data_IF_386584390456
#
_entry.id   IF_386584390456
#
_cell.length_a   1.000
_cell.length_b   1.000
_cell.length_c   1.000
_cell.angle_alpha   90.00
_cell.angle_beta   90.00
_cell.angle_gamma   90.00
#
_symmetry.space_group_name_H-M   'P 1'
#
loop_
_entity.id
_entity.type
_entity.pdbx_description
1 polymer ?
#
# COMPACT_ATOMS: atom_id res chain seq x y z
N UNK A 1 18.60 17.70 21.91
CA UNK A 1 18.96 16.79 22.65
C UNK A 1 20.07 15.73 21.37
N UNK A 2 20.81 14.71 21.80
CA UNK A 2 21.69 14.09 21.20
C UNK A 2 21.05 13.20 19.61
N UNK A 3 22.05 13.29 18.98
CA UNK A 3 21.29 12.46 17.82
C UNK A 3 21.03 10.94 17.68
N UNK A 4 20.44 9.98 17.55
CA UNK A 4 20.39 8.51 17.66
C UNK A 4 20.77 8.08 16.37
N UNK A 5 21.13 8.62 15.45
CA UNK A 5 21.55 8.45 13.89
C UNK A 5 22.60 9.21 14.10
N UNK A 6 24.02 8.56 14.13
CA UNK A 6 25.62 9.76 14.64
C UNK A 6 26.40 9.62 13.43
N UNK A 7 25.96 8.35 12.41
CA UNK A 7 26.76 8.20 11.68
C UNK A 7 26.58 8.68 10.10
N UNK A 8 25.85 9.63 10.18
CA UNK A 8 24.81 10.53 8.85
C UNK A 8 24.13 11.56 8.87
N UNK A 9 24.31 12.38 8.48
CA UNK A 9 23.78 13.76 8.30
C UNK A 9 22.09 13.47 7.75
N UNK A 10 22.53 12.81 6.22
CA UNK A 10 21.60 12.71 5.27
C UNK A 10 21.87 11.47 4.58
N UNK A 11 21.44 10.91 3.58
CA UNK A 11 21.59 9.95 2.58
C UNK A 11 21.31 10.99 1.50
N UNK A 12 22.25 10.51 0.66
CA UNK A 12 21.96 11.35 -0.79
C UNK A 12 22.51 10.51 -1.86
N UNK A 13 21.92 11.00 -3.03
CA UNK A 13 22.69 10.35 -4.26
C UNK A 13 24.57 10.24 -4.62
N UNK A 14 25.29 9.34 -4.72
CA UNK A 14 26.53 9.12 -4.72
C UNK A 14 26.76 8.46 -6.17
N UNK A 15 25.60 7.90 -7.14
CA UNK A 15 25.59 7.68 -8.02
C UNK A 15 26.13 6.14 -8.29
N UNK A 16 25.71 5.36 -9.36
CA UNK A 16 25.56 4.11 -9.66
C UNK A 16 27.20 3.18 -9.27
N UNK A 17 28.29 3.97 -9.07
CA UNK A 17 29.56 3.17 -8.94
C UNK A 17 30.22 3.58 -7.05
N UNK A 18 29.18 4.36 -6.53
CA UNK A 18 29.51 4.32 -4.96
C UNK A 18 29.48 2.85 -4.46
N UNK A 19 30.44 2.89 -3.68
CA UNK A 19 30.61 1.52 -2.41
C UNK A 19 29.64 1.73 -1.08
N UNK A 20 29.24 3.24 -1.16
CA UNK A 20 29.14 3.97 0.70
C UNK A 20 27.64 3.02 0.78
N UNK A 21 27.24 2.28 1.50
CA UNK A 21 25.99 1.61 2.48
C UNK A 21 25.34 2.57 2.55
N UNK A 22 25.37 3.57 2.78
CA UNK A 22 24.71 5.24 3.50
C UNK A 22 24.41 5.72 2.35
N UNK A 23 24.63 5.83 1.33
CA UNK A 23 24.26 6.29 0.04
C UNK A 23 23.37 5.60 -1.06
N UNK A 24 22.20 6.38 -1.44
CA UNK A 24 21.72 6.03 -3.17
C UNK A 24 22.69 6.09 -4.08
N UNK A 25 22.14 5.04 -4.97
CA UNK A 25 22.86 4.48 -6.00
C UNK A 25 22.08 5.09 -7.32
N UNK A 26 21.18 4.89 -6.86
CA UNK A 26 19.86 5.04 -7.78
C UNK A 26 19.37 6.11 -8.06
N UNK A 27 18.29 6.31 -6.55
CA UNK A 27 17.30 7.34 -6.10
C UNK A 27 18.24 8.82 -6.07
N UNK A 28 18.06 9.69 -7.13
CA UNK A 28 18.01 10.58 -7.57
C UNK A 28 16.86 11.69 -6.85
N UNK A 29 16.06 12.25 -6.19
CA UNK A 29 15.28 12.75 -6.10
C UNK A 29 14.48 13.94 -6.92
N UNK A 30 15.98 14.31 -7.28
CA UNK A 30 15.80 15.63 -8.26
C UNK A 30 16.15 15.41 -9.68
N UNK A 31 16.30 14.37 -10.17
CA UNK A 31 16.54 13.54 -11.67
C UNK A 31 14.70 13.31 -12.13
N UNK A 32 14.86 13.76 -13.19
CA UNK A 32 13.59 14.32 -14.27
C UNK A 32 13.29 12.99 -15.10
N UNK A 33 12.38 12.07 -14.60
CA UNK A 33 12.07 11.08 -15.93
C UNK A 33 10.25 11.38 -16.14
N UNK A 34 10.34 11.18 -17.19
CA UNK A 34 9.10 12.06 -18.39
C UNK A 34 8.43 12.77 -18.06
N UNK A 35 9.35 14.10 -17.59
CA UNK A 35 8.92 15.51 -17.67
C UNK A 35 8.75 15.57 -15.87
N UNK A 36 8.57 14.44 -14.89
CA UNK A 36 8.84 14.45 -13.13
C UNK A 36 9.77 14.28 -12.87
N UNK A 37 9.77 15.38 -11.55
CA UNK A 37 10.86 14.54 -10.85
C UNK A 37 10.94 13.30 -10.02
N UNK A 38 11.94 12.53 -9.95
CA UNK A 38 11.83 10.94 -9.71
C UNK A 38 11.02 11.19 -7.81
N UNK A 39 11.07 11.90 -7.10
CA UNK A 39 10.85 12.03 -5.63
C UNK A 39 9.62 12.55 -6.19
N UNK A 40 8.41 12.90 -7.30
CA UNK A 40 7.28 13.13 -7.36
C UNK A 40 6.59 11.90 -7.74
N UNK A 41 7.31 11.05 -8.83
CA UNK A 41 6.89 9.75 -9.05
C UNK A 41 6.89 8.95 -8.20
N UNK A 42 7.66 8.51 -7.39
CA UNK A 42 7.87 7.33 -6.25
C UNK A 42 7.13 7.69 -5.13
N UNK A 43 6.85 8.89 -4.37
CA UNK A 43 6.54 9.43 -3.49
C UNK A 43 6.46 8.72 -2.07
N UNK A 44 7.85 8.05 -1.66
CA UNK A 44 8.49 7.44 -0.93
C UNK A 44 7.57 7.44 0.65
N UNK A 45 6.94 6.85 1.12
CA UNK A 45 6.77 6.60 2.69
C UNK A 45 7.51 5.24 3.41
N UNK A 46 7.35 6.14 4.93
CA UNK A 46 8.36 5.28 6.02
C UNK A 46 7.51 5.12 6.06
N UNK A 47 6.90 4.24 6.89
CA UNK A 47 6.00 3.50 7.85
C UNK A 47 6.59 3.12 9.19
N UNK A 48 5.07 3.73 9.85
CA UNK A 48 5.65 3.75 11.57
C UNK A 48 6.46 2.61 12.40
N UNK A 49 4.83 1.47 12.43
CA UNK A 49 4.61 0.47 12.96
C UNK A 49 6.24 -0.63 12.87
N UNK A 50 6.53 -0.82 11.88
CA UNK A 50 7.55 -1.84 11.79
C UNK A 50 9.11 -0.85 12.31
N UNK A 51 9.17 0.94 11.45
CA UNK A 51 10.53 1.12 12.11
C UNK A 51 10.57 1.37 13.15
N UNK A 52 9.48 1.52 14.25
CA UNK A 52 9.40 1.88 15.46
C UNK A 52 8.75 1.38 16.40
N UNK A 53 7.69 0.71 16.24
CA UNK A 53 6.90 0.04 17.00
C UNK A 53 6.91 -1.62 17.43
N UNK A 54 7.66 -2.13 16.07
CA UNK A 54 7.88 -3.53 16.06
C UNK A 54 8.77 -3.45 16.79
N UNK A 55 9.77 -4.60 17.68
CA UNK A 55 10.45 -4.51 18.39
C UNK A 55 11.53 -5.91 18.49
N UNK A 56 10.74 -6.72 17.22
CA UNK A 56 11.69 -8.13 16.84
C UNK A 56 10.98 -8.84 17.42
N UNK A 57 9.65 -8.83 17.76
CA UNK A 57 8.63 -10.11 18.38
C UNK A 57 8.08 -11.55 17.28
N UNK A 58 8.35 -12.51 17.58
CA UNK A 58 7.75 -13.27 16.09
C UNK A 58 7.10 -14.72 17.10
N UNK A 59 6.30 -15.34 16.58
CA UNK A 59 5.36 -16.48 17.40
C UNK A 59 6.17 -17.38 18.35
N UNK A 60 7.69 -17.53 17.87
CA UNK A 60 8.22 -18.30 19.07
C UNK A 60 9.56 -17.22 19.80
N UNK A 61 8.92 -15.85 19.43
CA UNK A 61 10.24 -15.89 20.45
C UNK A 61 9.78 -14.43 20.65
N UNK A 62 10.58 -13.80 22.20
CA UNK A 62 10.34 -12.36 22.86
C UNK A 62 11.36 -11.35 21.57
N UNK A 63 11.00 -9.99 21.86
CA UNK A 63 11.70 -9.07 21.29
C UNK A 63 13.02 -8.92 21.18
N UNK A 64 13.85 -8.53 19.81
CA UNK A 64 15.20 -8.52 20.29
C UNK A 64 15.75 -7.55 20.04
N UNK A 65 15.09 -6.17 20.04
CA UNK A 65 15.53 -4.72 19.66
C UNK A 65 15.63 -4.03 21.21
N UNK A 66 16.62 -3.75 21.55
CA UNK A 66 16.78 -2.20 22.87
C UNK A 66 16.98 -1.44 22.78
N UNK A 67 15.71 -0.39 22.15
CA UNK A 67 15.32 1.05 21.76
C UNK A 67 14.94 1.61 22.67
N UNK A 68 15.97 3.00 23.05
CA UNK A 68 15.60 3.94 24.10
C UNK A 68 13.91 4.01 24.29
N UNK A 69 12.96 4.46 23.19
CA UNK A 69 11.50 4.74 23.41
C UNK A 69 10.50 3.54 23.89
N UNK A 70 11.26 1.95 23.77
CA UNK A 70 10.40 0.92 24.05
C UNK A 70 10.70 0.73 25.63
N UNK A 71 12.02 1.15 25.92
CA UNK A 71 12.19 0.56 27.51
C UNK A 71 10.95 1.39 28.51
N UNK A 72 10.90 0.95 29.77
CA UNK A 72 10.13 1.26 30.63
C UNK A 72 9.82 2.87 31.21
N UNK A 73 8.70 3.44 31.17
CA UNK A 73 8.93 4.75 31.48
C UNK A 73 7.00 5.18 31.25
N UNK A 74 7.15 6.34 31.68
CA UNK A 74 6.14 6.84 31.20
C UNK A 74 5.60 7.15 29.67
N UNK A 75 4.34 5.99 28.94
CA UNK A 75 4.05 5.84 28.07
C UNK A 75 3.52 7.51 26.94
N UNK A 76 3.58 8.79 27.32
CA UNK A 76 3.38 9.32 26.93
C UNK A 76 4.57 9.82 26.12
N UNK A 77 5.42 10.15 27.34
CA UNK A 77 7.07 10.45 27.13
C UNK A 77 7.88 9.86 26.39
N UNK A 78 7.78 8.41 26.35
CA UNK A 78 8.16 7.02 25.79
C UNK A 78 7.51 7.37 24.13
N UNK A 79 6.15 8.03 23.77
CA UNK A 79 5.69 8.20 22.38
C UNK A 79 6.36 9.59 22.18
N UNK A 80 6.38 10.65 22.54
CA UNK A 80 6.85 11.88 22.15
C UNK A 80 8.32 11.56 21.73
N UNK A 81 9.51 10.89 22.66
CA UNK A 81 10.47 10.45 22.10
C UNK A 81 10.58 9.83 20.98
N UNK A 82 9.84 8.73 20.49
CA UNK A 82 9.51 7.77 19.40
C UNK A 82 9.41 8.93 18.32
N UNK A 83 8.61 9.73 18.18
CA UNK A 83 8.46 11.11 17.52
C UNK A 83 9.97 11.45 17.48
N UNK A 84 10.66 12.18 18.16
CA UNK A 84 11.92 12.77 17.90
C UNK A 84 12.91 12.06 16.79
N UNK A 85 13.10 10.85 17.48
CA UNK A 85 13.83 9.55 16.53
C UNK A 85 12.67 9.08 15.16
N UNK A 86 12.03 9.17 15.24
CA UNK A 86 11.10 8.97 13.50
C UNK A 86 11.38 10.23 13.05
N UNK A 87 10.90 11.56 13.38
CA UNK A 87 11.48 12.69 12.55
C UNK A 87 13.23 12.88 12.17
N UNK A 88 13.63 12.44 13.17
CA UNK A 88 15.60 12.79 12.81
C UNK A 88 15.10 11.58 11.58
N UNK A 89 14.69 10.19 11.79
CA UNK A 89 14.80 9.16 10.76
C UNK A 89 14.41 9.78 9.43
N UNK A 90 13.22 10.06 9.67
CA UNK A 90 12.71 10.88 8.01
C UNK A 90 13.32 11.54 7.35
N UNK A 91 14.01 12.59 8.22
CA UNK A 91 14.84 13.95 7.72
C UNK A 91 16.47 12.95 7.22
N UNK A 92 16.97 12.05 7.26
CA UNK A 92 18.38 11.90 7.61
C UNK A 92 18.38 10.62 6.46
N UNK A 93 16.93 9.91 6.28
CA UNK A 93 16.83 8.62 4.70
C UNK A 93 16.11 9.65 3.83
N UNK A 94 15.93 11.81 4.13
CA UNK A 94 15.67 12.18 2.68
C UNK A 94 14.22 11.23 1.92
N UNK A 95 12.96 10.76 3.09
CA UNK A 95 12.01 10.49 2.97
C UNK A 95 10.98 11.44 3.03
N UNK A 96 10.18 11.64 1.82
CA UNK A 96 9.50 12.82 1.67
C UNK A 96 8.04 12.87 2.64
N UNK A 97 7.65 11.45 3.06
CA UNK A 97 6.18 11.33 3.57
C UNK A 97 6.47 9.94 4.68
N UNK A 98 5.76 9.64 5.42
CA UNK A 98 5.64 8.97 6.88
C UNK A 98 3.54 8.23 6.99
N UNK A 99 3.46 7.14 7.27
CA UNK A 99 2.59 6.30 7.08
C UNK A 99 2.65 6.01 8.86
N UNK A 100 1.17 6.41 9.50
CA UNK A 100 1.40 5.72 11.06
C UNK A 100 -0.87 5.01 11.37
N UNK A 101 -0.45 4.06 12.18
CA UNK A 101 -1.90 3.95 13.02
C UNK A 101 -1.83 4.87 14.19
N UNK A 102 -3.09 5.26 14.52
CA UNK A 102 -3.30 5.78 16.23
C UNK A 102 -2.79 5.33 16.72
N UNK A 103 -2.81 3.92 17.17
CA UNK A 103 -1.78 3.76 18.79
C UNK A 103 -0.43 3.51 18.65
N UNK A 104 0.35 3.84 17.12
CA UNK A 104 1.59 3.81 16.44
C UNK A 104 2.10 5.12 16.88
N UNK A 105 1.62 5.85 17.11
CA UNK A 105 2.04 7.20 17.49
C UNK A 105 1.76 7.80 18.74
N UNK A 106 0.70 7.06 19.33
CA UNK A 106 -0.19 7.35 20.70
C UNK A 106 -0.17 6.26 21.49
N UNK A 107 0.13 6.21 22.98
CA UNK A 107 -0.53 4.99 23.89
C UNK A 107 -2.01 5.69 23.67
N UNK A 108 -2.90 3.71 23.91
CA UNK A 108 -3.69 4.27 23.69
C UNK A 108 -4.51 4.23 25.28
N UNK A 109 -4.03 4.00 26.76
CA UNK A 109 -4.27 4.41 27.51
C UNK A 109 -5.26 3.08 28.19
N UNK A 110 -6.11 2.92 28.95
CA UNK A 110 -7.09 2.64 29.92
C UNK A 110 -8.67 2.58 29.92
N UNK A 111 -8.73 3.54 28.88
CA UNK A 111 -10.04 4.41 29.00
C UNK A 111 -10.31 5.01 27.67
N UNK A 112 -11.34 5.33 27.04
CA UNK A 112 -12.15 5.96 25.65
C UNK A 112 -11.12 7.18 26.08
N UNK A 113 -11.93 7.72 26.97
CA UNK A 113 -11.13 8.81 27.50
C UNK A 113 -9.87 9.41 27.23
N UNK A 114 -8.72 8.48 27.79
CA UNK A 114 -7.27 8.53 27.79
C UNK A 114 -6.92 8.19 26.72
N UNK A 115 -7.52 7.51 25.91
CA UNK A 115 -7.43 7.20 24.38
C UNK A 115 -7.42 8.43 23.81
N UNK A 116 -8.13 9.04 23.30
CA UNK A 116 -8.97 10.35 22.93
C UNK A 116 -7.87 11.39 23.47
N UNK A 117 -7.54 11.80 24.90
CA UNK A 117 -6.76 12.80 25.36
C UNK A 117 -4.79 12.62 25.23
N UNK A 118 -4.90 11.34 24.58
CA UNK A 118 -3.51 11.02 24.46
C UNK A 118 -3.13 10.72 23.30
N UNK A 119 -4.35 10.88 22.03
CA UNK A 119 -3.68 10.80 21.11
C UNK A 119 -4.05 12.64 20.13
N UNK A 120 -4.88 13.09 20.67
CA UNK A 120 -4.73 14.45 20.80
C UNK A 120 -3.45 15.25 21.10
N UNK A 121 -2.51 14.90 21.84
CA UNK A 121 -1.56 15.43 22.24
C UNK A 121 -0.44 15.04 21.65
N UNK A 122 -0.31 13.63 20.84
CA UNK A 122 0.44 13.92 19.92
C UNK A 122 0.21 13.82 18.67
N UNK A 123 -1.39 14.29 18.27
CA UNK A 123 -1.26 14.94 16.95
C UNK A 123 -0.56 16.16 17.11
N UNK A 124 -0.79 16.65 17.87
CA UNK A 124 -0.23 18.36 18.21
C UNK A 124 1.36 18.36 17.72
N UNK A 125 1.74 17.14 18.82
CA UNK A 125 3.51 16.69 18.42
C UNK A 125 4.20 16.69 16.98
N UNK A 126 2.96 15.97 16.44
CA UNK A 126 3.20 15.42 14.96
C UNK A 126 2.98 16.32 14.25
N UNK A 127 2.47 17.60 14.32
CA UNK A 127 2.04 18.66 13.71
C UNK A 127 3.42 19.55 13.70
N UNK A 128 3.82 19.98 15.20
CA UNK A 128 5.08 20.71 15.21
C UNK A 128 5.99 19.90 14.25
N UNK A 129 6.31 19.02 14.48
CA UNK A 129 7.53 18.15 13.71
C UNK A 129 7.58 17.94 12.24
N UNK A 130 5.95 17.64 11.56
CA UNK A 130 5.87 17.72 10.25
C UNK A 130 6.53 19.46 9.73
N UNK A 131 5.80 20.76 10.45
CA UNK A 131 6.31 21.89 10.36
C UNK A 131 7.34 22.09 10.65
N UNK A 132 8.51 21.23 11.70
CA UNK A 132 10.06 21.99 11.41
C UNK A 132 10.91 21.03 10.59
N UNK A 133 10.38 20.29 10.22
CA UNK A 133 11.23 18.70 9.41
C UNK A 133 10.33 18.96 7.49
N UNK A 134 9.37 19.60 7.44
CA UNK A 134 8.97 19.29 5.77
C UNK A 134 8.19 17.92 5.80
N UNK A 135 8.43 17.06 6.41
CA UNK A 135 7.96 15.23 6.36
C UNK A 135 6.43 15.60 6.06
N UNK A 136 5.79 14.89 5.15
CA UNK A 136 4.01 14.85 5.11
C UNK A 136 3.64 13.65 5.32
N UNK A 137 2.19 13.59 5.58
CA UNK A 137 1.77 12.43 5.94
C UNK A 137 1.36 12.07 4.73
N UNK A 138 1.37 10.96 4.01
CA UNK A 138 0.99 10.02 2.75
C UNK A 138 -0.47 9.78 3.26
N UNK A 139 -0.94 8.80 4.63
CA UNK A 139 -1.84 8.39 5.21
C UNK A 139 -1.61 8.04 7.31
N UNK A 140 -2.90 8.32 7.65
CA UNK A 140 -3.24 7.93 8.78
C UNK A 140 -4.23 6.45 8.44
N UNK A 141 -4.14 5.71 9.72
CA UNK A 141 -5.35 4.66 9.78
C UNK A 141 -5.73 4.60 11.37
N UNK A 142 -6.33 4.41 11.52
CA UNK A 142 -6.86 3.33 12.89
C UNK A 142 -6.65 1.42 13.37
N UNK A 143 -5.66 1.25 14.29
CA UNK A 143 -5.55 -0.27 14.73
C UNK A 143 -6.94 -0.61 15.57
N UNK A 144 -7.27 -1.55 14.34
CA UNK A 144 -8.67 -2.17 15.05
C UNK A 144 -8.54 -3.56 15.31
N UNK A 145 -7.35 -4.30 15.52
CA UNK A 145 -6.73 -5.16 14.65
C UNK A 145 -5.83 -6.00 16.52
N UNK A 146 -5.32 -5.20 17.25
CA UNK A 146 -4.31 -5.85 18.03
C UNK A 146 -4.72 -6.08 19.24
N UNK A 147 -5.99 -4.55 20.19
CA UNK A 147 -6.56 -4.79 20.70
C UNK A 147 -7.15 -6.21 21.28
N UNK A 148 -7.28 -6.37 22.20
CA UNK A 148 -8.15 -8.50 22.80
C UNK A 148 -9.55 -7.74 22.25
N UNK A 149 -10.10 -6.75 22.35
CA UNK A 149 -11.33 -6.70 21.90
C UNK A 149 -12.05 -6.51 20.36
N UNK A 150 -10.82 -6.29 19.55
CA UNK A 150 -10.92 -6.90 18.76
C UNK A 150 -11.21 -8.14 17.81
N UNK A 151 -10.79 -9.43 18.83
CA UNK A 151 -10.71 -10.57 18.67
C UNK A 151 -11.75 -11.15 17.77
N UNK A 152 -12.79 -10.98 17.35
CA UNK A 152 -14.12 -11.09 16.34
C UNK A 152 -14.40 -10.24 15.49
N UNK A 153 -13.45 -9.42 15.44
CA UNK A 153 -13.70 -8.12 14.30
C UNK A 153 -13.94 -6.79 15.30
N UNK A 154 -14.16 -5.90 14.11
CA UNK A 154 -13.95 -4.39 14.48
C UNK A 154 -15.46 -4.27 13.94
N UNK A 155 -15.63 -3.84 12.60
CA UNK A 155 -17.22 -3.36 11.83
C UNK A 155 -17.82 -4.84 11.88
N UNK A 156 -17.09 -5.80 12.03
CA UNK A 156 -17.99 -6.81 11.44
C UNK A 156 -18.55 -7.57 12.92
N UNK A 157 -17.48 -6.84 13.85
CA UNK A 157 -17.53 -7.71 15.32
C UNK A 157 -19.20 -8.25 15.70
N UNK A 158 -19.15 -9.36 15.72
CA UNK A 158 -20.75 -9.73 16.58
C UNK A 158 -21.56 -8.97 17.60
N UNK A 159 -20.56 -7.72 18.12
CA UNK A 159 -21.38 -7.07 19.36
C UNK A 159 -21.15 -5.55 18.68
N UNK A 160 -22.22 -5.12 19.07
CA UNK A 160 -22.02 -3.02 18.38
C UNK A 160 -22.03 -2.49 19.42
N UNK A 161 -21.21 -2.70 20.90
CA UNK A 161 -20.33 -2.08 21.16
C UNK A 161 -19.10 -1.60 20.87
N UNK A 162 -18.46 -3.38 20.66
CA UNK A 162 -17.53 -2.83 19.50
C UNK A 162 -16.99 -2.15 18.60
N UNK A 163 -18.16 -2.66 17.41
CA UNK A 163 -18.59 -1.78 16.39
C UNK A 163 -18.24 -0.10 17.02
N UNK A 164 -18.73 0.34 17.95
CA UNK A 164 -19.12 1.66 18.35
C UNK A 164 -17.77 2.16 18.78
N UNK A 165 -16.95 1.36 19.36
CA UNK A 165 -15.34 1.70 19.61
C UNK A 165 -14.48 1.75 18.50
N UNK A 166 -14.78 0.88 17.45
CA UNK A 166 -13.83 1.06 16.17
C UNK A 166 -14.18 2.00 15.35
N UNK A 167 -15.31 2.61 15.40
CA UNK A 167 -16.49 3.67 14.85
C UNK A 167 -15.35 4.66 15.51
N UNK A 168 -15.19 5.07 16.53
CA UNK A 168 -14.60 6.30 17.29
C UNK A 168 -12.94 6.19 17.10
N UNK A 169 -12.30 5.18 17.06
CA UNK A 169 -10.57 5.27 16.97
C UNK A 169 -11.09 5.68 14.91
N UNK A 170 -11.20 5.42 14.03
CA UNK A 170 -11.87 5.18 12.99
C UNK A 170 -11.90 7.11 12.75
N UNK A 171 -12.96 7.68 13.37
CA UNK A 171 -13.90 9.19 13.10
C UNK A 171 -12.20 9.91 13.84
N UNK A 172 -11.49 9.08 14.99
CA UNK A 172 -10.20 10.30 15.85
C UNK A 172 -9.51 10.30 14.54
N UNK A 173 -9.00 9.26 13.81
CA UNK A 173 -8.15 8.91 13.76
C UNK A 173 -7.81 9.49 12.39
N UNK A 174 -9.31 9.57 11.48
CA UNK A 174 -9.51 10.47 10.10
C UNK A 174 -9.08 12.03 10.65
N UNK A 175 -10.09 12.31 12.08
CA UNK A 175 -9.50 14.05 12.18
C UNK A 175 -8.56 14.13 11.74
N UNK A 176 -7.31 13.44 12.88
CA UNK A 176 -6.21 13.81 13.01
C UNK A 176 -5.18 13.59 11.44
N UNK A 177 -5.88 12.54 10.50
CA UNK A 177 -5.12 12.76 9.59
C UNK A 177 -5.61 13.73 8.36
N UNK A 178 -7.24 14.57 8.47
CA UNK A 178 -7.05 15.79 8.24
C UNK A 178 -6.15 16.79 8.26
N UNK A 179 -5.82 17.20 9.99
CA UNK A 179 -5.08 17.50 10.58
C UNK A 179 -4.09 18.00 10.53
N UNK A 180 -2.94 16.86 10.34
CA UNK A 180 -1.63 16.62 9.47
C UNK A 180 -1.70 16.83 8.51
N UNK A 181 -2.42 17.15 7.44
CA UNK A 181 -2.51 17.07 6.36
C UNK A 181 -2.17 15.98 5.20
N UNK A 182 -2.81 14.64 5.96
CA UNK A 182 -2.96 12.99 4.92
C UNK A 182 -3.54 13.44 3.49
N UNK A 183 -2.78 12.74 3.01
CA UNK A 183 -3.31 12.64 1.07
C UNK A 183 -4.09 11.59 1.77
N UNK A 184 -4.38 10.74 2.00
CA UNK A 184 -5.26 9.30 1.98
C UNK A 184 -5.76 8.64 3.34
N UNK A 185 -6.60 8.25 3.44
CA UNK A 185 -6.87 7.27 4.69
C UNK A 185 -6.76 5.63 4.60
N UNK A 186 -6.59 4.69 5.06
CA UNK A 186 -6.85 3.57 5.45
C UNK A 186 -7.63 2.83 5.75
N UNK A 187 -7.64 1.60 5.25
CA UNK A 187 -8.36 0.65 6.36
C UNK A 187 -8.08 -0.50 5.93
N UNK A 188 -7.30 -1.13 6.78
CA UNK A 188 -6.82 -2.56 6.56
C UNK A 188 -7.77 -3.00 7.67
N UNK A 189 -7.81 -4.48 7.25
CA UNK A 189 -9.31 -5.52 7.77
C UNK A 189 -8.84 -6.68 8.26
N UNK A 190 -7.72 -5.77 9.07
CA UNK A 190 -6.57 -7.32 9.87
C UNK A 190 -7.63 -8.37 10.68
N UNK A 191 -8.72 -7.88 11.50
CA UNK A 191 -9.97 -8.90 11.75
C UNK A 191 -11.02 -8.95 11.15
N UNK A 192 -11.48 -8.59 10.36
CA UNK A 192 -12.69 -8.43 9.46
C UNK A 192 -12.73 -9.45 8.31
N UNK A 193 -13.03 -10.41 9.18
CA UNK A 193 -13.49 -11.86 8.16
C UNK A 193 -13.77 -12.88 9.52
N UNK A 194 -13.28 -14.70 9.08
CA UNK A 194 -13.37 -15.25 10.25
C UNK A 194 -12.20 -16.28 10.65
N UNK A 195 -12.14 -17.12 12.07
CA UNK A 195 -12.05 -17.80 11.78
C UNK A 195 -12.64 -19.37 11.58
N UNK A 196 -13.97 -19.31 11.67
CA UNK A 196 -14.81 -20.28 11.46
C UNK A 196 -16.55 -20.50 10.63
N UNK A 197 -16.46 -21.01 9.95
CA UNK A 197 -18.36 -20.17 9.16
C UNK A 197 -18.83 -21.00 10.21
N UNK A 198 -18.67 -21.57 11.55
CA UNK A 198 -19.70 -22.44 12.22
C UNK A 198 -20.74 -21.36 12.96
N UNK A 199 -19.77 -20.38 13.42
CA UNK A 199 -20.33 -18.62 14.40
C UNK A 199 -20.24 -17.84 13.56
N UNK A 200 -20.17 -17.65 12.24
CA UNK A 200 -19.95 -16.53 11.28
C UNK A 200 -21.31 -16.12 10.24
N UNK A 201 -22.05 -15.11 10.69
CA UNK A 201 -22.98 -14.94 9.89
C UNK A 201 -22.27 -13.89 8.56
N UNK A 202 -22.07 -14.69 7.14
CA UNK A 202 -21.59 -13.87 5.89
C UNK A 202 -22.22 -12.56 5.89
N UNK A 203 -23.48 -12.80 5.55
CA UNK A 203 -24.06 -12.21 5.13
C UNK A 203 -23.97 -10.71 6.08
N UNK A 204 -24.62 -10.96 7.10
CA UNK A 204 -24.09 -9.76 8.54
C UNK A 204 -23.53 -9.39 8.89
N UNK A 205 -21.73 -9.94 8.92
CA UNK A 205 -21.37 -9.24 9.02
C UNK A 205 -20.67 -8.53 7.69
N UNK A 206 -21.21 -8.58 6.54
CA UNK A 206 -20.57 -8.13 5.37
C UNK A 206 -21.92 -6.65 5.33
N UNK A 207 -22.67 -6.66 5.66
CA UNK A 207 -23.58 -5.62 5.57
C UNK A 207 -23.58 -4.86 6.55
N UNK A 208 -22.64 -5.05 7.91
CA UNK A 208 -22.17 -4.23 9.25
C UNK A 208 -20.81 -3.74 8.44
N UNK A 209 -20.17 -4.11 7.55
CA UNK A 209 -19.01 -3.94 7.54
C UNK A 209 -18.88 -2.96 6.55
N UNK A 210 -19.81 -3.21 5.35
CA UNK A 210 -20.57 -2.58 3.99
C UNK A 210 -21.11 -1.28 4.65
N UNK A 211 -22.25 -1.18 5.75
CA UNK A 211 -22.58 0.72 6.71
C UNK A 211 -21.76 1.15 6.91
N UNK A 212 -20.50 0.72 7.93
CA UNK A 212 -19.07 1.15 8.18
C UNK A 212 -18.60 1.78 7.19
N UNK A 213 -18.12 1.06 5.93
CA UNK A 213 -17.42 2.06 5.18
C UNK A 213 -18.57 3.15 4.14
N UNK A 214 -19.73 2.92 4.42
CA UNK A 214 -20.71 4.22 4.22
C UNK A 214 -20.47 5.26 5.23
N UNK A 215 -20.64 5.06 6.70
CA UNK A 215 -20.13 6.14 7.67
C UNK A 215 -18.92 6.91 7.59
N UNK A 216 -18.13 5.94 6.79
CA UNK A 216 -16.35 6.51 7.17
C UNK A 216 -16.69 7.77 5.74
N UNK A 217 -17.50 7.08 4.36
CA UNK A 217 -17.52 8.11 3.68
C UNK A 217 -18.30 9.36 3.85
N UNK A 218 -19.55 8.86 4.76
CA UNK A 218 -19.80 10.48 4.91
C UNK A 218 -19.12 10.90 5.79
N UNK A 219 -18.61 10.32 6.79
CA UNK A 219 -17.67 11.70 7.86
C UNK A 219 -16.37 12.13 6.96
N UNK A 220 -16.11 11.65 5.96
CA UNK A 220 -14.79 12.13 5.17
C UNK A 220 -15.67 13.50 4.58
N UNK A 221 -16.96 13.65 3.96
CA UNK A 221 -17.74 14.57 3.23
C UNK A 221 -17.54 15.47 4.24
N UNK A 222 -18.47 14.96 5.55
CA UNK A 222 -19.02 16.02 6.53
C UNK A 222 -17.66 17.34 7.42
N UNK A 223 -16.57 16.30 7.35
CA UNK A 223 -15.52 17.16 7.86
C UNK A 223 -14.86 18.04 6.40
N UNK A 224 -15.00 17.44 5.55
CA UNK A 224 -14.38 18.13 4.06
C UNK A 224 -13.06 17.61 4.18
N UNK A 225 -12.53 16.18 4.13
CA UNK A 225 -11.36 15.49 4.07
C UNK A 225 -11.12 15.14 2.12
N UNK A 226 -10.39 16.08 1.82
CA UNK A 226 -9.99 16.02 0.50
C UNK A 226 -9.74 14.29 0.04
N UNK A 227 -9.10 13.87 0.89
CA UNK A 227 -8.10 12.85 0.82
C UNK A 227 -8.74 11.50 0.30
N UNK A 228 -8.07 10.74 -0.21
CA UNK A 228 -8.59 9.36 -1.01
C UNK A 228 -8.87 8.43 0.15
N UNK A 229 -10.10 7.55 0.03
CA UNK A 229 -10.02 6.65 1.03
C UNK A 229 -9.59 5.07 0.91
N UNK A 230 -8.88 4.63 1.42
CA UNK A 230 -8.30 3.01 0.83
C UNK A 230 -8.20 1.98 1.34
N UNK A 231 -8.78 0.68 0.62
CA UNK A 231 -9.19 -0.50 1.42
C UNK A 231 -7.84 -0.59 0.93
N UNK A 232 -7.36 -1.77 1.95
CA UNK A 232 -6.00 -2.43 1.52
C UNK A 232 -6.32 -4.10 1.91
N UNK A 233 -6.60 -4.69 0.43
CA UNK A 233 -6.42 -6.04 0.46
C UNK A 233 -5.42 -6.93 0.84
N UNK A 234 -6.02 -7.94 1.69
CA UNK A 234 -5.21 -9.38 1.88
C UNK A 234 -5.86 -10.50 2.18
N UNK A 235 -5.53 -11.99 1.71
CA UNK A 235 -6.71 -13.11 1.46
C UNK A 235 -6.83 -13.65 2.94
N UNK A 236 -5.80 -13.29 4.17
CA UNK A 236 -5.84 -14.06 6.15
C UNK A 236 -4.88 -13.42 6.38
N UNK A 237 -4.92 -13.95 7.65
CA UNK A 237 -3.42 -13.45 8.56
C UNK A 237 -4.05 -12.49 9.31
N UNK A 238 -4.42 -12.14 10.47
CA UNK A 238 -4.30 -13.12 11.08
C UNK A 238 -5.96 -14.14 10.85
N UNK A 239 -6.90 -14.05 10.41
CA UNK A 239 -8.04 -14.18 9.87
C UNK A 239 -8.21 -15.60 9.37
N UNK A 240 -8.61 -16.64 9.08
CA UNK A 240 -8.67 -17.89 8.45
C UNK A 240 -8.45 -17.54 6.91
N UNK A 241 -9.25 -16.02 6.74
CA UNK A 241 -10.49 -15.52 5.76
C UNK A 241 -10.68 -14.34 5.50
N UNK A 242 -9.88 -13.20 5.56
CA UNK A 242 -9.83 -11.50 5.33
C UNK A 242 -11.16 -11.85 3.87
N UNK A 243 -11.99 -10.29 4.39
CA UNK A 243 -13.46 -10.66 3.66
C UNK A 243 -12.83 -9.34 2.18
N UNK A 244 -11.83 -8.96 2.38
CA UNK A 244 -11.02 -7.89 1.87
C UNK A 244 -9.62 -8.68 0.90
N UNK A 245 -10.52 -9.89 0.28
CA UNK A 245 -9.28 -11.01 -0.23
C UNK A 245 -8.18 -10.45 -1.24
N UNK A 246 -8.88 -9.85 -2.26
CA UNK A 246 -7.60 -9.38 -3.54
C UNK A 246 -8.47 -8.40 -4.23
N UNK A 247 -7.72 -7.70 -4.74
CA UNK A 247 -8.70 -6.39 -5.56
C UNK A 247 -9.85 -6.72 -6.54
N UNK A 248 -9.98 -7.76 -7.25
CA UNK A 248 -11.35 -8.41 -7.64
C UNK A 248 -12.34 -7.84 -6.47
N UNK A 249 -12.32 -8.73 -5.34
CA UNK A 249 -13.18 -8.87 -4.40
C UNK A 249 -13.70 -7.71 -3.38
N UNK A 250 -12.58 -6.60 -3.02
CA UNK A 250 -12.58 -5.36 -3.20
C UNK A 250 -13.63 -4.71 -4.04
N UNK A 251 -13.51 -4.82 -5.28
CA UNK A 251 -14.36 -4.16 -6.72
C UNK A 251 -15.82 -4.19 -6.52
N UNK A 252 -15.86 -5.96 -5.97
CA UNK A 252 -17.03 -6.53 -6.02
C UNK A 252 -18.09 -6.01 -4.99
N UNK A 253 -17.57 -5.77 -3.22
CA UNK A 253 -17.64 -5.28 -2.40
C UNK A 253 -17.96 -3.54 -2.24
N UNK A 254 -17.40 -2.83 -3.41
CA UNK A 254 -17.65 -1.61 -3.56
C UNK A 254 -18.65 -1.44 -4.37
N UNK A 255 -18.59 -2.03 -4.94
CA UNK A 255 -20.46 -2.01 -6.28
C UNK A 255 -21.44 -3.01 -5.46
N UNK A 256 -21.02 -3.71 -4.60
CA UNK A 256 -22.12 -3.81 -4.12
C UNK A 256 -23.24 -2.67 -2.82
N UNK A 257 -22.10 -2.02 -2.34
CA UNK A 257 -22.87 -1.04 -1.50
C UNK A 257 -22.35 0.49 -1.83
N UNK A 258 -22.44 0.45 -3.12
CA UNK A 258 -22.13 1.89 -4.25
C UNK A 258 -21.39 2.69 -3.81
N UNK A 259 -19.79 2.42 -3.50
CA UNK A 259 -18.20 2.34 -3.07
C UNK A 259 -17.67 3.13 -3.86
N UNK A 260 -17.80 2.23 -5.23
CA UNK A 260 -16.53 2.36 -6.29
C UNK A 260 -15.96 3.76 -6.55
N UNK A 261 -16.71 4.49 -6.86
CA UNK A 261 -16.45 6.40 -6.90
C UNK A 261 -16.08 7.03 -5.57
N UNK A 262 -15.64 6.95 -4.40
CA UNK A 262 -15.42 6.99 -3.04
C UNK A 262 -14.05 6.05 -2.96
N UNK A 263 -13.99 4.98 -2.87
CA UNK A 263 -12.88 4.44 -1.98
C UNK A 263 -11.79 3.35 -3.21
N UNK A 264 -10.49 4.12 -3.10
CA UNK A 264 -9.81 3.39 -3.71
C UNK A 264 -9.08 2.05 -2.94
N UNK A 265 -8.04 0.81 -4.07
CA UNK A 265 -7.35 0.10 -3.00
C UNK A 265 -5.91 0.37 -2.82
N UNK A 266 -5.30 0.04 -1.79
CA UNK A 266 -3.66 0.41 -1.50
C UNK A 266 -3.55 -1.06 -1.56
N UNK A 267 -2.61 -1.34 -2.41
CA UNK A 267 -2.02 -2.58 -2.24
C UNK A 267 -0.97 -3.08 -2.27
N UNK A 268 -0.33 -4.25 -1.56
CA UNK A 268 0.56 -4.81 -0.58
C UNK A 268 1.43 -5.89 -1.58
N UNK A 269 2.55 -6.17 -1.90
CA UNK A 269 3.24 -6.70 -2.52
C UNK A 269 3.15 -8.20 -2.19
N UNK A 270 3.35 -8.21 -0.63
CA UNK A 270 3.23 -9.42 -0.24
C UNK A 270 2.12 -10.26 0.51
N UNK A 271 1.11 -9.19 0.23
CA UNK A 271 -0.35 -9.25 0.41
C UNK A 271 -0.92 -10.46 -1.01
N UNK A 272 -0.80 -9.55 -2.02
CA UNK A 272 -0.85 -10.16 -3.49
C UNK A 272 -0.20 -11.53 -3.74
N UNK A 273 0.95 -11.80 -3.26
CA UNK A 273 1.77 -13.11 -3.31
C UNK A 273 1.38 -13.92 -2.21
N UNK A 274 0.42 -13.41 -1.18
CA UNK A 274 -0.25 -14.57 -0.16
C UNK A 274 -1.76 -15.35 -1.11
N UNK A 275 -2.21 -14.24 -1.61
CA UNK A 275 -3.70 -14.45 -2.34
C UNK A 275 -3.50 -15.39 -3.37
N UNK A 276 -2.27 -15.63 -3.69
CA UNK A 276 -1.93 -16.59 -5.20
C UNK A 276 -1.73 -15.94 -6.26
N UNK A 277 -1.47 -14.08 -6.29
CA UNK A 277 -1.57 -13.99 -7.15
C UNK A 277 -0.53 -12.61 -7.48
N UNK A 278 0.34 -12.31 -8.66
CA UNK A 278 1.16 -11.65 -8.64
C UNK A 278 0.99 -10.34 -7.95
N UNK A 279 1.85 -9.60 -7.58
CA UNK A 279 1.86 -8.21 -7.01
C UNK A 279 1.65 -6.93 -8.64
N UNK A 280 1.80 -7.65 -9.90
CA UNK A 280 1.81 -6.89 -11.17
C UNK A 280 0.29 -6.88 -11.21
N UNK A 281 0.16 -8.31 -11.15
CA UNK A 281 -1.08 -8.71 -11.40
C UNK A 281 -2.65 -7.37 -11.17
N UNK A 282 -2.12 -7.62 -9.54
CA UNK A 282 -3.22 -6.66 -8.51
C UNK A 282 -3.23 -5.07 -9.17
N UNK A 283 -1.92 -4.59 -9.03
CA UNK A 283 -1.55 -3.14 -9.82
C UNK A 283 -2.55 -3.06 -11.31
N UNK A 284 -2.10 -3.95 -12.07
CA UNK A 284 -3.08 -4.09 -13.25
C UNK A 284 -4.52 -4.14 -13.44
N UNK A 285 -5.30 -4.72 -12.44
CA UNK A 285 -6.03 -5.18 -12.15
C UNK A 285 -6.98 -4.17 -11.41
N UNK A 286 -6.43 -3.49 -10.84
CA UNK A 286 -6.88 -1.94 -9.90
C UNK A 286 -7.17 -0.88 -11.01
N UNK A 287 -5.69 -0.87 -11.85
CA UNK A 287 -5.75 0.27 -12.63
C UNK A 287 -7.01 0.08 -13.61
N UNK A 288 -7.22 -1.41 -14.06
CA UNK A 288 -8.36 -1.52 -15.01
C UNK A 288 -9.53 -1.31 -14.57
N UNK A 289 -10.02 -1.49 -12.99
CA UNK A 289 -10.86 -1.54 -12.67
C UNK A 289 -11.36 -0.06 -12.16
N UNK A 290 -10.24 1.17 -12.28
CA UNK A 290 -10.42 2.33 -11.87
C UNK A 290 -10.22 2.51 -10.59
N UNK A 291 -10.07 1.88 -10.17
CA UNK A 291 -9.91 1.85 -8.28
C UNK A 291 -7.98 2.18 -7.70
N UNK A 292 -7.32 1.98 -8.67
CA UNK A 292 -6.02 2.04 -8.15
C UNK A 292 -5.71 3.18 -7.31
N UNK A 293 -5.10 3.73 -6.39
CA UNK A 293 -5.19 4.25 -5.04
C UNK A 293 -3.38 4.61 -4.60
N UNK A 294 -2.98 3.84 -3.82
CA UNK A 294 -1.17 3.91 -3.40
C UNK A 294 -1.04 2.00 -3.14
N UNK A 295 0.30 1.97 -3.10
CA UNK A 295 1.20 0.75 -2.95
C UNK A 295 1.90 0.57 -1.21
N UNK A 296 1.70 -0.34 -0.82
CA UNK A 296 2.77 -0.90 0.19
C UNK A 296 3.67 -1.74 -0.65
N UNK A 297 5.01 -0.99 -0.96
CA UNK A 297 6.12 -1.70 -1.49
C UNK A 297 6.98 -2.59 -0.61
N UNK A 298 6.56 -3.81 -0.15
CA UNK A 298 7.38 -4.83 0.36
C UNK A 298 7.86 -5.95 -0.78
N UNK A 299 7.69 -7.18 0.07
CA UNK A 299 7.94 -8.29 -0.85
C UNK A 299 7.64 -9.56 0.69
N UNK A 300 7.16 -10.21 -0.51
CA UNK A 300 7.04 -12.37 0.58
C UNK A 300 7.93 -12.78 0.47
N UNK A 301 7.99 -14.00 0.77
CA UNK A 301 8.63 -15.32 0.88
C UNK A 301 8.03 -16.45 -0.21
N UNK A 302 7.98 -16.64 -1.96
CA UNK A 302 7.39 -17.31 -2.43
C UNK A 302 7.55 -19.10 -1.85
N UNK A 303 8.48 -18.96 -0.61
CA UNK A 303 8.43 -20.73 -0.12
C UNK A 303 7.75 -20.41 2.15
N UNK A 304 7.31 -19.56 1.90
CA UNK A 304 6.87 -18.89 2.86
C UNK A 304 5.18 -18.36 2.80
N UNK A 305 4.09 -19.25 3.64
CA UNK A 305 2.94 -19.08 3.60
C UNK A 305 2.11 -18.02 4.32
N UNK A 306 2.61 -16.95 4.64
CA UNK A 306 2.62 -15.75 5.66
C UNK A 306 3.38 -14.68 5.40
N UNK A 307 2.88 -13.65 6.23
CA UNK A 307 3.50 -12.35 5.53
C UNK A 307 4.48 -11.71 6.59
N UNK A 308 5.92 -11.35 5.33
CA UNK A 308 7.31 -11.36 5.78
C UNK A 308 8.23 -9.74 6.26
N UNK A 309 7.23 -9.29 5.22
CA UNK A 309 7.49 -7.43 5.38
C UNK A 309 8.52 -7.07 4.87
N UNK A 310 9.38 -8.22 3.99
CA UNK A 310 10.63 -7.76 3.75
C UNK A 310 10.71 -6.55 2.38
N UNK A 311 11.91 -5.73 2.65
CA UNK A 311 11.69 -4.75 1.55
C UNK A 311 11.68 -5.20 -0.02
N UNK A 312 11.43 -4.37 -0.92
CA UNK A 312 11.71 -4.78 -2.27
C UNK A 312 12.96 -5.05 -2.29
N UNK A 313 13.39 -5.82 -3.26
CA UNK A 313 14.91 -5.92 -3.55
C UNK A 313 15.14 -6.10 -5.25
N UNK A 314 13.75 -6.62 -5.76
CA UNK A 314 13.68 -7.40 -7.29
C UNK A 314 13.44 -6.04 -8.61
N UNK A 315 14.68 -5.83 -8.82
CA UNK A 315 14.35 -4.53 -10.01
C UNK A 315 12.90 -5.39 -11.11
N UNK A 316 13.49 -6.23 -11.74
CA UNK A 316 12.43 -7.60 -12.37
C UNK A 316 11.21 -6.99 -12.46
N UNK A 317 10.97 -7.80 -11.16
CA UNK A 317 9.29 -7.46 -10.71
C UNK A 317 8.58 -5.90 -10.34
N UNK A 318 9.57 -5.46 -9.91
CA UNK A 318 9.16 -3.90 -9.85
C UNK A 318 9.19 -2.96 -10.90
N UNK A 319 9.58 -3.52 -12.15
CA UNK A 319 9.41 -2.65 -13.02
C UNK A 319 8.33 -2.75 -13.52
N UNK A 320 7.89 -4.36 -13.71
CA UNK A 320 6.67 -4.30 -14.69
C UNK A 320 5.51 -3.51 -13.79
N UNK A 321 5.45 -3.51 -12.69
CA UNK A 321 5.00 -2.31 -11.21
C UNK A 321 4.37 -1.65 -11.63
N UNK A 322 5.82 -0.24 -11.92
CA UNK A 322 5.97 0.59 -12.02
C UNK A 322 5.76 1.31 -13.57
N UNK A 323 5.66 -0.07 -14.64
CA UNK A 323 5.79 0.25 -16.18
C UNK A 323 3.75 0.42 -15.93
N UNK A 324 3.00 -0.52 -15.34
CA UNK A 324 1.64 -0.27 -15.58
C UNK A 324 1.09 1.01 -14.19
N UNK A 325 1.97 1.27 -13.30
CA UNK A 325 1.39 2.75 -12.77
C UNK A 325 1.62 3.90 -13.84
N UNK A 326 2.99 4.07 -14.25
CA UNK A 326 3.25 4.92 -15.51
C UNK A 326 2.49 4.98 -16.68
N UNK A 327 1.96 3.93 -16.96
CA UNK A 327 1.12 3.57 -18.12
C UNK A 327 -0.26 4.41 -18.12
N UNK A 328 -0.99 4.19 -16.43
CA UNK A 328 -2.13 4.93 -15.66
C UNK A 328 -2.18 6.28 -15.49
N UNK A 329 -0.67 6.56 -15.61
CA UNK A 329 -0.16 7.86 -15.33
C UNK A 329 0.18 8.85 -13.97
N UNK A 330 0.49 7.48 -13.16
CA UNK A 330 1.22 7.34 -11.76
C UNK A 330 0.15 7.54 -10.63
N UNK A 331 0.89 7.94 -9.65
CA UNK A 331 0.06 8.57 -8.26
C UNK A 331 -0.28 10.02 -8.09
N UNK A 332 -1.66 9.93 -7.92
CA UNK A 332 -2.10 11.37 -7.47
C UNK A 332 -1.70 11.35 -6.01
N UNK A 333 -2.57 10.84 -5.26
CA UNK A 333 -2.72 11.29 -3.88
C UNK A 333 -1.97 9.87 -2.94
N UNK A 334 -1.70 8.54 -3.53
CA UNK A 334 -1.00 7.57 -3.26
C UNK A 334 0.42 7.85 -3.66
N UNK A 335 1.05 6.85 -2.74
CA UNK A 335 2.62 6.49 -2.89
C UNK A 335 3.06 5.14 -2.81
N UNK A 336 4.76 4.94 -2.75
CA UNK A 336 5.34 4.20 -2.08
C UNK A 336 5.53 3.73 -0.68
N UNK A 337 4.66 3.14 0.10
CA UNK A 337 4.91 2.90 1.86
C UNK A 337 6.00 1.84 1.79
N UNK A 338 6.58 1.94 2.36
CA UNK A 338 7.43 0.89 3.12
C UNK A 338 6.96 0.15 3.64
N UNK A 339 5.72 -0.51 3.80
CA UNK A 339 5.27 -1.27 4.87
C UNK A 339 6.38 -2.85 5.17
N UNK A 340 7.56 -2.35 5.35
CA UNK A 340 8.54 -3.82 5.51
C UNK A 340 9.10 -3.32 6.71
N UNK A 341 9.65 -4.47 7.44
CA UNK A 341 10.65 -4.29 8.60
C UNK A 341 11.86 -4.81 8.01
N UNK A 342 12.92 -4.66 9.21
CA UNK A 342 13.98 -5.13 9.12
C UNK A 342 13.96 -6.71 9.94
N UNK A 343 15.19 -7.47 9.69
CA UNK A 343 14.73 -8.80 9.87
C UNK A 343 15.33 -8.46 11.58
N UNK A 344 14.45 -10.02 12.20
CA UNK A 344 14.71 -10.28 13.68
C UNK A 344 15.78 -10.24 14.12
N UNK A 345 16.99 -10.20 13.19
CA UNK A 345 18.13 -10.61 13.75
C UNK A 345 19.08 -9.16 12.92
N UNK A 346 18.89 -8.56 12.71
CA UNK A 346 18.82 -7.29 12.03
C UNK A 346 18.58 -6.11 13.61
N UNK A 347 19.65 -6.22 14.08
CA UNK A 347 19.53 -5.61 15.38
C UNK A 347 20.17 -4.16 15.59
N UNK A 348 21.27 -3.36 14.82
CA UNK A 348 22.03 -2.77 14.73
C UNK A 348 20.71 -1.40 14.29
N UNK A 349 21.36 -0.13 15.06
CA UNK A 349 20.02 1.21 14.82
C UNK A 349 20.28 1.62 13.21
N UNK A 350 21.51 1.18 12.26
CA UNK A 350 21.61 1.57 11.01
C UNK A 350 21.05 0.56 9.96
N UNK A 351 20.37 -0.66 10.35
CA UNK A 351 20.09 -1.73 9.64
C UNK A 351 18.96 -1.20 8.88
N UNK A 352 18.22 0.04 9.68
CA UNK A 352 16.90 0.53 9.12
C UNK A 352 17.03 1.34 7.64
N UNK A 353 18.18 1.79 7.90
CA UNK A 353 18.91 2.44 6.77
C UNK A 353 19.28 1.69 5.51
N UNK A 354 19.93 0.54 6.00
CA UNK A 354 20.64 -0.13 5.03
C UNK A 354 18.90 -1.16 4.18
N UNK A 355 18.05 -1.31 5.04
CA UNK A 355 17.19 -1.52 4.23
C UNK A 355 16.24 -0.74 3.22
N UNK A 356 15.73 0.48 4.02
CA UNK A 356 15.24 1.46 3.31
C UNK A 356 15.88 2.12 1.99
N UNK A 357 17.56 2.08 1.88
CA UNK A 357 17.67 2.57 1.36
C UNK A 357 18.01 1.55 -0.14
N UNK A 358 18.34 0.48 0.09
CA UNK A 358 18.43 -0.69 -0.77
C UNK A 358 16.87 -0.79 -1.52
N UNK A 359 15.83 -0.67 -0.97
CA UNK A 359 14.09 -0.59 -1.40
C UNK A 359 14.45 0.31 -2.47
N UNK A 360 14.37 1.73 -1.82
CA UNK A 360 14.10 3.25 -2.31
C UNK A 360 14.99 3.07 -3.93
N UNK A 361 16.72 2.57 -3.86
CA UNK A 361 17.12 2.51 -5.12
C UNK A 361 16.42 1.23 -5.73
N UNK A 362 16.01 -0.26 -5.62
CA UNK A 362 15.76 -0.61 -6.48
C UNK A 362 13.80 -0.16 -6.79
N UNK A 363 13.43 0.42 -5.64
CA UNK A 363 12.39 1.34 -6.87
C UNK A 363 12.12 2.40 -7.95
N UNK A 364 13.72 3.62 -7.52
CA UNK A 364 14.10 4.38 -8.90
C UNK A 364 14.99 3.72 -9.76
N UNK A 365 15.42 2.52 -9.42
CA UNK A 365 15.70 1.47 -10.82
C UNK A 365 14.84 1.06 -11.40
N UNK A 366 13.86 0.71 -10.81
CA UNK A 366 12.48 -0.05 -11.50
C UNK A 366 11.95 0.94 -12.56
N UNK A 367 11.86 2.30 -11.82
CA UNK A 367 11.09 3.10 -12.80
C UNK A 367 12.17 3.78 -13.84
N UNK A 368 13.46 4.16 -13.56
CA UNK A 368 13.94 4.26 -14.69
C UNK A 368 13.63 3.10 -15.82
N UNK A 369 13.90 1.88 -15.28
CA UNK A 369 13.34 0.62 -16.17
C UNK A 369 12.33 0.72 -17.34
N UNK A 370 11.07 1.13 -16.17
CA UNK A 370 9.75 1.08 -16.91
C UNK A 370 9.41 2.53 -17.63
N UNK A 371 9.97 3.62 -17.21
CA UNK A 371 10.30 4.47 -18.41
C UNK A 371 10.88 4.60 -19.50
N UNK A 372 11.78 3.50 -19.64
CA UNK A 372 12.45 3.60 -21.09
C UNK A 372 11.48 2.65 -21.79
N UNK A 373 10.59 1.49 -21.15
CA UNK A 373 9.53 0.86 -21.90
C UNK A 373 8.45 1.33 -22.30
N UNK A 374 8.25 2.49 -21.52
CA UNK A 374 6.84 3.73 -21.76
C UNK A 374 7.29 4.30 -23.08
N UNK A 375 8.86 5.08 -22.88
CA UNK A 375 9.71 5.98 -23.92
C UNK A 375 9.49 4.93 -25.24
N UNK A 376 10.07 3.78 -25.59
CA UNK A 376 9.72 3.05 -27.16
C UNK A 376 8.41 2.58 -27.23
N UNK A 377 7.58 2.48 -26.19
CA UNK A 377 6.72 1.76 -26.36
C UNK A 377 6.29 0.49 -27.31
N UNK A 378 7.33 -0.10 -27.62
CA UNK A 378 7.40 -1.55 -28.29
C UNK A 378 5.99 -2.07 -27.57
N UNK A 379 6.17 -2.67 -26.50
CA UNK A 379 5.04 -3.23 -25.74
C UNK A 379 3.56 -3.06 -25.93
N UNK A 380 3.71 -1.70 -25.87
CA UNK A 380 2.17 -1.02 -26.21
C UNK A 380 1.59 -1.13 -27.65
N UNK A 381 2.83 -0.89 -28.53
CA UNK A 381 2.82 -1.37 -30.05
C UNK A 381 2.30 -2.93 -30.20
N UNK A 382 2.83 -3.80 -29.41
CA UNK A 382 2.19 -5.57 -29.75
C UNK A 382 1.09 -5.73 -28.87
N UNK A 383 0.97 -5.03 -27.51
CA UNK A 383 -0.53 -5.41 -27.67
C UNK A 383 -1.35 -4.49 -28.23
N UNK A 384 -1.06 -3.40 -28.72
CA UNK A 384 -2.37 -2.49 -29.45
C UNK A 384 -2.67 -3.45 -31.06
N UNK A 385 -1.65 -4.03 -31.35
CA UNK A 385 -1.41 -5.02 -32.62
C UNK A 385 -2.36 -6.34 -32.36
N UNK A 386 -2.18 -6.97 -31.40
CA UNK A 386 -2.90 -8.38 -30.71
C UNK A 386 -4.61 -8.09 -30.42
N UNK A 387 -4.93 -6.87 -30.39
CA UNK A 387 -6.71 -6.13 -30.39
C UNK A 387 -6.92 -5.29 -31.27
N UNK A 388 -5.98 -4.90 -32.44
CA UNK A 388 -6.95 -4.36 -33.43
C UNK A 388 -7.91 -5.09 -34.27
N UNK A 389 -7.89 -6.36 -34.19
CA UNK A 389 -9.46 -6.34 -34.76
C UNK A 389 -10.78 -6.16 -34.07
N UNK A 390 -10.79 -5.51 -32.87
CA UNK A 390 -11.79 -4.98 -32.24
C UNK A 390 -11.90 -2.99 -32.11
N UNK A 391 -10.83 -3.24 -33.23
CA UNK A 391 -11.42 -1.64 -33.93
C UNK A 391 -12.32 -1.88 -35.17
N UNK A 392 -12.45 -2.67 -35.82
CA UNK A 392 -13.37 -2.84 -36.83
C UNK A 392 -14.49 -3.20 -36.42
N UNK A 393 -15.16 -2.90 -38.12
CA UNK A 393 -16.98 -2.69 -37.77
C UNK A 393 -17.37 -4.17 -37.26
N UNK A 394 -17.24 -5.27 -36.81
CA UNK A 394 -17.49 -6.28 -36.41
C UNK A 394 -17.27 -6.21 -35.16
N UNK A 395 -16.26 -5.93 -34.49
CA UNK A 395 -16.03 -5.67 -33.30
C UNK A 395 -16.66 -4.57 -32.36
N UNK A 396 -16.58 -3.42 -33.18
CA UNK A 396 -17.41 -2.37 -32.44
C UNK A 396 -18.73 -2.58 -32.73
N UNK A 397 -19.45 -3.24 -33.55
CA UNK A 397 -21.11 -3.71 -33.62
C UNK A 397 -21.13 -4.71 -32.52
N UNK A 398 -20.23 -5.39 -31.85
CA UNK A 398 -20.34 -6.52 -31.04
C UNK A 398 -20.13 -5.39 -30.00
N UNK A 399 -19.28 -4.93 -29.72
CA UNK A 399 -18.80 -4.33 -28.05
C UNK A 399 -20.13 -2.96 -27.44
N UNK A 400 -20.73 -2.55 -28.96
CA UNK A 400 -22.13 -1.35 -28.64
C UNK A 400 -23.11 -2.26 -28.14
N UNK A 401 -23.07 -3.75 -28.49
CA UNK A 401 -24.43 -4.21 -28.22
C UNK A 401 -25.63 -4.32 -29.52
N UNK A 402 -25.00 -3.83 -30.20
CA UNK A 402 -25.84 -3.38 -31.49
C UNK A 402 -25.80 -4.87 -32.33
N UNK A 403 -25.19 -6.30 -31.57
CA UNK A 403 -25.93 -7.45 -32.40
C UNK A 403 -25.93 -8.69 -31.60
N UNK A 404 -26.79 -9.32 -31.27
CA UNK A 404 -27.53 -10.18 -30.48
C UNK A 404 -26.55 -11.31 -30.44
N UNK A 405 -26.82 -12.66 -29.59
CA UNK A 405 -26.04 -13.31 -29.84
C UNK A 405 -26.34 -14.38 -30.80
N UNK A 406 -27.81 -14.36 -31.06
CA UNK A 406 -28.29 -14.27 -32.27
C UNK A 406 -27.68 -14.25 -33.41
N UNK A 407 -27.89 -13.41 -33.75
CA UNK A 407 -27.52 -12.20 -34.95
C UNK A 407 -25.44 -12.51 -35.22
N UNK A 408 -24.90 -12.75 -34.56
CA UNK A 408 -23.73 -12.59 -34.20
C UNK A 408 -23.28 -14.41 -34.93
N UNK A 409 -24.19 -15.45 -34.47
CA UNK A 409 -24.10 -16.45 -34.70
C UNK A 409 -24.30 -16.92 -36.59
N UNK A 410 -25.50 -15.86 -36.41
CA UNK A 410 -25.60 -16.01 -38.36
C UNK A 410 -24.90 -15.23 -39.27
N UNK A 411 -24.37 -14.44 -38.47
CA UNK A 411 -23.32 -13.26 -39.17
C UNK A 411 -21.87 -14.82 -39.40
N UNK A 412 -21.70 -15.65 -38.32
CA UNK A 412 -20.78 -16.34 -38.40
C UNK A 412 -21.17 -17.53 -39.22
N UNK A 413 -22.32 -17.96 -39.36
CA UNK A 413 -22.45 -18.91 -40.83
C UNK A 413 -22.49 -18.52 -41.82
N UNK A 414 -23.23 -17.07 -42.44
CA UNK A 414 -23.33 -16.54 -43.72
C UNK A 414 -21.87 -16.05 -44.04
N UNK A 415 -20.89 -15.86 -43.16
CA UNK A 415 -19.79 -15.43 -43.86
C UNK A 415 -18.59 -16.44 -43.65
N UNK A 416 -19.14 -17.88 -42.85
CA UNK A 416 -18.70 -18.67 -43.28
C UNK A 416 -17.14 -18.65 -42.37
N UNK A 417 -17.61 -18.21 -41.13
CA UNK A 417 -16.07 -18.21 -40.50
C UNK A 417 -15.34 -18.83 -39.82
N UNK A 418 -13.74 -19.22 -40.08
CA UNK A 418 -13.08 -19.99 -39.97
C UNK A 418 -11.74 -19.73 -38.64
N UNK A 419 -11.68 -19.04 -37.99
CA UNK A 419 -10.93 -17.88 -37.52
C UNK A 419 -9.43 -18.68 -37.31
N UNK A 420 -8.29 -18.93 -37.00
CA UNK A 420 -7.51 -19.12 -37.01
C UNK A 420 -6.47 -19.09 -35.82
N UNK A 421 -5.79 -19.75 -35.44
CA UNK A 421 -4.73 -19.41 -33.99
C UNK A 421 -3.78 -18.43 -34.83
N UNK A 422 -3.62 -17.42 -33.64
CA UNK A 422 -2.36 -16.62 -33.46
C UNK A 422 -1.54 -16.67 -32.37
N UNK A 423 -0.46 -16.88 -32.67
CA UNK A 423 0.61 -16.77 -31.55
C UNK A 423 0.88 -15.30 -31.09
N UNK A 424 0.60 -15.83 -29.43
CA UNK A 424 0.96 -14.68 -27.88
C UNK A 424 2.27 -14.19 -27.97
N UNK A 425 3.11 -14.89 -28.79
CA UNK A 425 4.46 -14.42 -29.00
C UNK A 425 4.69 -13.91 -27.43
N UNK A 426 4.76 -14.66 -26.32
CA UNK A 426 5.06 -14.16 -24.79
C UNK A 426 6.51 -14.97 -24.58
N UNK A 427 7.56 -15.69 -24.92
CA UNK A 427 9.13 -15.91 -24.86
C UNK A 427 9.42 -14.45 -25.14
N UNK A 428 9.16 -13.98 -26.85
CA UNK A 428 9.51 -12.69 -27.21
C UNK A 428 9.17 -11.45 -26.55
N UNK A 429 8.07 -11.52 -25.67
CA UNK A 429 7.72 -10.43 -25.30
C UNK A 429 8.90 -10.19 -23.83
N UNK A 430 8.62 -11.49 -22.83
CA UNK A 430 9.79 -11.67 -21.99
C UNK A 430 10.88 -11.30 -22.37
N UNK A 431 11.42 -11.54 -23.65
CA UNK A 431 12.76 -11.52 -23.69
C UNK A 431 12.98 -10.28 -24.61
N UNK A 432 11.81 -9.02 -24.76
CA UNK A 432 11.96 -7.58 -24.81
C UNK A 432 12.04 -7.25 -23.50
N UNK A 433 11.86 -7.51 -22.51
CA UNK A 433 11.44 -7.06 -20.82
C UNK A 433 12.83 -7.01 -20.53
N UNK A 434 13.71 -8.39 -20.83
CA UNK A 434 15.16 -8.24 -20.42
C UNK A 434 15.95 -7.59 -20.80
N UNK A 435 15.88 -7.27 -21.86
CA UNK A 435 16.59 -6.63 -23.04
C UNK A 435 16.85 -4.70 -22.27
N UNK A 436 15.54 -4.54 -21.82
CA UNK A 436 15.69 -2.94 -20.67
C UNK A 436 15.79 -3.38 -19.57
N UNK A 437 16.01 -4.38 -18.31
CA UNK A 437 16.73 -4.93 -17.44
C UNK A 437 17.59 -4.95 -17.50
N UNK A 438 18.61 -5.72 -18.45
CA UNK A 438 19.80 -5.95 -18.53
C UNK A 438 20.76 -5.38 -19.58
N UNK A 439 20.12 -4.58 -20.53
CA UNK A 439 20.90 -4.25 -21.78
C UNK A 439 20.44 -2.72 -21.65
#
# INVERSE_FOLDING_TARGET
MQSYFDQLEQVRYEGTNSTNPLAFRHYNPDEIILGKRMADHLRFAACYWHTFCWNGVDMFGKGTFDRPWQQSGEALALAKRKADVAFEFFHKLNVPYYCFHDIDVSPEGATLKEYLNNFAIMTDVLAEKQQSSGVKLLWGTANCFTHPRYGAGAATNPDPEVFSWAATQVFTAMNATQRLGGENYVLWGGREGYETLLNTDLRQEREQIGRFMQMVVEHKHKIGFQGTLLIEPKPQEPTKHQYDYDVATVYGFLKQFGLEKEIKVNIEANHATLAGHSFHHEIATAIALGIFGSVDANRGDAQLGWDTDQFPNSVEENALVMFEILKAGGFTTGGLNFDAKVRRQSTDKYDLFYGHIGAMDTMALALKVAARMIEDGKLHQLVAKRYAGWNGELGQQILQGKLSLAELAQYAEQQTLAPQHASGQQEKLENLVNRYLFG
#
